data_IF_033308733973
#
_entry.id   IF_033308733973
#
_cell.length_a   1.000
_cell.length_b   1.000
_cell.length_c   1.000
_cell.angle_alpha   90.00
_cell.angle_beta   90.00
_cell.angle_gamma   90.00
#
_symmetry.space_group_name_H-M   'P 1'
#
loop_
_entity.id
_entity.type
_entity.pdbx_description
1 polymer ?
#
# COMPACT_ATOMS: atom_id res chain seq x y z
N UNK A 1 -74.08 -11.03 16.98
CA UNK A 1 -72.42 -11.12 17.26
C UNK A 1 -72.38 -9.66 17.03
N UNK A 2 -71.22 -8.75 18.33
CA UNK A 2 -70.92 -7.91 18.20
C UNK A 2 -70.22 -6.95 17.04
N UNK A 3 -71.27 -5.79 16.69
CA UNK A 3 -70.87 -4.98 15.70
C UNK A 3 -69.40 -4.07 16.46
N UNK A 4 -69.12 -3.94 17.52
CA UNK A 4 -68.00 -3.36 17.86
C UNK A 4 -66.86 -3.91 17.94
N UNK A 5 -66.88 -5.47 17.64
CA UNK A 5 -65.23 -6.15 17.19
C UNK A 5 -64.71 -5.76 16.42
N UNK A 6 -65.41 -5.73 15.18
CA UNK A 6 -64.99 -5.76 13.71
C UNK A 6 -64.21 -4.18 13.45
N UNK A 7 -64.58 -3.10 13.91
CA UNK A 7 -64.02 -1.88 14.14
C UNK A 7 -62.86 -1.44 15.00
N UNK A 8 -62.63 -2.48 15.93
CA UNK A 8 -61.26 -2.34 16.29
C UNK A 8 -60.63 -3.29 15.85
N UNK A 9 -60.83 -4.37 14.93
CA UNK A 9 -59.47 -5.10 14.22
C UNK A 9 -59.39 -4.21 12.99
N UNK A 10 -60.09 -3.47 12.33
CA UNK A 10 -60.14 -2.35 11.27
C UNK A 10 -59.24 -1.48 12.30
N UNK A 11 -59.08 -0.63 12.56
CA UNK A 11 -57.95 0.04 13.76
C UNK A 11 -56.73 -0.34 13.70
N UNK A 12 -56.87 -1.82 14.22
CA UNK A 12 -55.39 -2.11 14.39
C UNK A 12 -54.89 -2.56 12.83
N UNK A 13 -55.58 -3.09 11.99
CA UNK A 13 -54.83 -3.24 10.93
C UNK A 13 -54.62 -1.78 9.77
N UNK A 14 -55.05 -1.05 9.80
CA UNK A 14 -54.56 0.61 9.31
C UNK A 14 -53.46 0.75 10.09
N UNK A 15 -53.03 0.90 11.38
CA UNK A 15 -52.20 1.14 12.50
C UNK A 15 -50.89 0.23 11.49
N UNK A 16 -51.11 -0.75 11.41
CA UNK A 16 -49.94 -2.19 11.20
C UNK A 16 -49.70 -1.74 9.75
N UNK A 17 -50.59 -0.98 8.96
CA UNK A 17 -50.14 -0.69 7.59
C UNK A 17 -49.32 0.51 7.69
N UNK A 18 -49.82 1.49 8.41
CA UNK A 18 -49.31 2.81 8.25
C UNK A 18 -47.51 2.57 8.75
N UNK A 19 -47.42 1.77 9.76
CA UNK A 19 -45.91 1.62 10.39
C UNK A 19 -45.55 0.63 9.29
N UNK A 20 -45.87 -0.33 8.51
CA UNK A 20 -45.14 -1.12 7.47
C UNK A 20 -44.67 0.38 6.91
N UNK A 21 -45.64 0.81 6.22
CA UNK A 21 -45.30 2.07 4.74
C UNK A 21 -44.04 2.81 5.44
N UNK A 22 -43.86 3.37 6.76
CA UNK A 22 -43.31 4.08 6.93
C UNK A 22 -42.03 4.02 7.00
N UNK A 23 -41.45 2.35 7.89
CA UNK A 23 -40.60 1.90 7.40
C UNK A 23 -40.24 1.29 6.10
N UNK A 24 -41.52 1.01 5.09
CA UNK A 24 -40.73 0.49 3.68
C UNK A 24 -39.95 1.92 3.36
N UNK A 25 -41.45 3.10 3.16
CA UNK A 25 -40.37 4.01 2.92
C UNK A 25 -38.90 4.76 3.21
N UNK A 26 -38.63 4.56 4.13
CA UNK A 26 -37.89 5.14 4.90
C UNK A 26 -36.89 3.93 4.59
N UNK A 27 -36.50 3.06 4.81
CA UNK A 27 -35.35 1.70 4.25
C UNK A 27 -35.68 2.08 2.57
N UNK A 28 -36.45 2.23 2.15
CA UNK A 28 -36.38 2.43 -0.19
C UNK A 28 -35.60 3.65 0.03
N UNK A 29 -35.93 4.83 0.25
CA UNK A 29 -35.18 5.92 0.89
C UNK A 29 -33.76 6.01 0.82
N UNK A 30 -33.54 5.37 2.10
CA UNK A 30 -31.65 5.21 2.16
C UNK A 30 -31.40 4.16 1.41
N UNK A 31 -31.92 3.04 0.85
CA UNK A 31 -31.24 2.37 0.03
C UNK A 31 -31.42 3.11 -1.66
N UNK A 32 -32.10 3.60 -1.76
CA UNK A 32 -31.90 4.04 -3.21
C UNK A 32 -30.80 5.73 -2.98
N UNK A 33 -31.11 6.10 -1.71
CA UNK A 33 -29.54 7.02 -1.91
C UNK A 33 -28.15 6.18 -1.57
N UNK A 34 -28.12 4.79 -1.55
CA UNK A 34 -27.21 4.03 -1.24
C UNK A 34 -27.13 4.01 -2.62
N UNK A 35 -27.25 3.65 -3.72
CA UNK A 35 -28.12 3.35 -5.33
C UNK A 35 -27.72 4.20 -5.71
N UNK A 36 -27.90 5.63 -5.84
CA UNK A 36 -27.50 7.18 -6.23
C UNK A 36 -25.70 6.84 -6.20
N UNK A 37 -25.39 6.56 -4.85
CA UNK A 37 -23.97 6.93 -4.91
C UNK A 37 -22.99 5.76 -5.59
N UNK A 38 -23.70 5.19 -6.54
CA UNK A 38 -23.18 4.52 -7.45
C UNK A 38 -22.53 5.33 -8.81
N UNK A 39 -24.01 5.98 -9.55
CA UNK A 39 -23.33 6.61 -10.75
C UNK A 39 -22.64 7.82 -10.69
N UNK A 40 -22.77 8.07 -9.49
CA UNK A 40 -21.50 9.01 -8.75
C UNK A 40 -20.26 8.90 -8.63
N UNK A 41 -19.73 7.61 -8.44
CA UNK A 41 -18.67 6.98 -7.88
C UNK A 41 -18.15 6.12 -9.68
N UNK A 42 -19.10 5.63 -10.48
CA UNK A 42 -18.36 5.60 -12.10
C UNK A 42 -18.16 6.68 -12.05
N UNK A 43 -18.71 7.46 -12.48
CA UNK A 43 -18.30 9.23 -12.94
C UNK A 43 -16.78 9.51 -12.16
N UNK A 44 -16.53 9.48 -10.78
CA UNK A 44 -15.93 9.83 -10.35
C UNK A 44 -14.69 8.91 -10.37
N UNK A 45 -14.49 7.94 -10.70
CA UNK A 45 -13.62 7.11 -11.13
C UNK A 45 -13.63 7.10 -12.41
N UNK A 46 -13.97 7.73 -13.25
CA UNK A 46 -13.60 7.75 -14.77
C UNK A 46 -12.87 8.90 -14.94
N UNK A 47 -13.49 10.48 -14.09
CA UNK A 47 -12.29 11.41 -13.92
C UNK A 47 -11.20 10.97 -13.15
N UNK A 48 -11.05 10.38 -12.64
CA UNK A 48 -10.24 10.05 -11.58
C UNK A 48 -9.20 9.19 -12.23
N UNK A 49 -9.51 8.24 -12.61
CA UNK A 49 -8.95 7.41 -14.21
C UNK A 49 -7.96 8.24 -15.31
N UNK A 50 -8.31 9.04 -16.18
CA UNK A 50 -8.37 10.16 -16.94
C UNK A 50 -6.84 11.51 -16.31
N UNK A 51 -7.57 11.48 -15.37
CA UNK A 51 -6.67 12.39 -14.34
C UNK A 51 -5.45 11.78 -13.08
N UNK A 52 -5.12 10.69 -13.50
CA UNK A 52 -4.18 9.33 -12.96
C UNK A 52 -3.11 9.62 -14.15
N UNK A 53 -4.36 8.82 -15.60
CA UNK A 53 -3.60 8.77 -17.25
C UNK A 53 -2.86 9.60 -17.17
N UNK A 54 -2.68 11.49 -16.95
CA UNK A 54 -2.14 12.65 -17.30
C UNK A 54 -1.13 12.45 -16.03
N UNK A 55 -1.91 12.85 -15.10
CA UNK A 55 -0.56 12.38 -13.83
C UNK A 55 0.88 11.32 -14.03
N UNK A 56 0.85 10.43 -14.84
CA UNK A 56 1.39 9.03 -15.27
C UNK A 56 2.11 10.07 -16.25
N UNK A 57 1.26 10.11 -17.95
CA UNK A 57 2.04 11.04 -18.71
C UNK A 57 3.18 11.88 -18.34
N UNK A 58 2.88 12.85 -17.47
CA UNK A 58 3.79 14.28 -17.12
C UNK A 58 4.53 13.26 -16.17
N UNK A 59 5.07 12.43 -15.48
CA UNK A 59 5.70 12.09 -14.56
C UNK A 59 6.60 11.06 -15.51
N UNK A 60 6.31 10.36 -16.51
CA UNK A 60 7.18 9.84 -17.44
C UNK A 60 7.91 10.61 -18.03
N UNK A 61 7.31 12.12 -18.65
CA UNK A 61 8.00 13.29 -18.92
C UNK A 61 9.42 14.27 -17.63
N UNK A 62 9.05 13.90 -16.63
CA UNK A 62 9.96 14.51 -15.56
C UNK A 62 11.44 14.28 -15.52
N UNK A 63 12.16 14.82 -15.39
CA UNK A 63 13.22 14.53 -14.74
C UNK A 63 14.06 13.61 -13.60
N UNK A 64 14.65 13.26 -13.29
CA UNK A 64 15.24 11.74 -12.79
C UNK A 64 14.97 12.27 -11.73
N UNK A 65 15.79 13.78 -11.17
CA UNK A 65 15.91 14.24 -10.04
C UNK A 65 14.84 14.38 -9.77
N UNK A 66 13.99 14.80 -10.06
CA UNK A 66 12.77 15.24 -9.43
C UNK A 66 11.61 13.44 -9.23
N UNK A 67 11.93 12.75 -9.67
CA UNK A 67 11.64 11.58 -9.53
C UNK A 67 11.88 10.91 -8.50
N UNK A 68 13.21 11.01 -7.99
CA UNK A 68 13.59 10.33 -6.31
C UNK A 68 13.07 11.06 -5.10
N UNK A 69 11.86 12.25 -5.38
CA UNK A 69 12.07 12.56 -4.20
C UNK A 69 9.82 12.38 -3.85
N UNK A 70 9.95 11.79 -4.31
CA UNK A 70 8.53 10.76 -3.82
C UNK A 70 7.27 10.82 -5.06
N UNK A 71 6.81 9.30 -5.09
CA UNK A 71 5.95 9.12 -6.12
C UNK A 71 4.29 9.69 -5.41
N UNK A 72 3.33 10.74 -6.23
CA UNK A 72 2.13 11.32 -5.67
C UNK A 72 1.36 10.27 -5.75
N UNK A 73 1.37 9.41 -6.77
CA UNK A 73 0.47 8.04 -6.72
C UNK A 73 0.80 7.00 -5.80
N UNK A 74 1.43 7.06 -5.25
CA UNK A 74 1.82 5.79 -4.00
C UNK A 74 0.74 6.36 -2.85
N UNK A 75 0.46 7.28 -2.51
CA UNK A 75 -0.46 8.07 -1.90
C UNK A 75 -2.06 7.76 -2.17
N UNK A 76 -2.35 7.87 -3.33
CA UNK A 76 -3.79 7.05 -4.26
C UNK A 76 -3.68 6.28 -3.87
N UNK A 77 -2.50 5.16 -4.55
CA UNK A 77 -3.09 3.57 -3.97
C UNK A 77 -3.30 3.37 -2.94
N UNK A 78 -2.57 4.02 -1.83
CA UNK A 78 -2.78 3.73 -0.07
C UNK A 78 -3.59 3.75 0.03
N UNK A 79 -4.23 5.02 -0.14
CA UNK A 79 -5.90 5.81 0.40
C UNK A 79 -7.06 4.32 -0.19
N UNK A 80 -6.72 4.15 -1.43
CA UNK A 80 -7.80 3.15 -2.56
C UNK A 80 -7.87 1.70 -1.67
N UNK A 81 -6.32 0.90 -1.55
CA UNK A 81 -6.76 0.02 -0.65
C UNK A 81 -6.87 -0.24 0.56
N UNK A 82 -6.55 1.15 1.70
CA UNK A 82 -7.25 0.81 3.02
C UNK A 82 -9.20 1.19 2.41
N UNK A 83 -10.20 1.90 1.59
CA UNK A 83 -10.93 2.16 1.27
C UNK A 83 -11.28 0.13 0.77
N UNK A 84 -10.93 -0.50 0.20
CA UNK A 84 -11.03 -1.57 -0.20
C UNK A 84 -10.98 -2.59 0.72
N UNK A 85 -9.90 -2.63 1.47
CA UNK A 85 -9.96 -3.61 2.54
C UNK A 85 -11.48 -3.39 3.42
N UNK A 86 -11.57 -1.94 3.90
CA UNK A 86 -12.57 -1.99 4.85
C UNK A 86 -13.78 -2.05 4.09
N UNK A 87 -14.04 -1.73 2.54
CA UNK A 87 -15.10 -2.69 1.71
C UNK A 87 -15.36 -3.98 2.01
N UNK A 88 -14.35 -5.21 1.71
CA UNK A 88 -14.36 -6.25 1.55
C UNK A 88 -14.51 -6.70 2.65
N UNK A 89 -14.10 -6.30 4.40
CA UNK A 89 -14.77 -6.57 5.29
C UNK A 89 -16.33 -6.52 5.24
N UNK A 90 -17.19 -5.91 4.69
CA UNK A 90 -18.57 -5.75 4.89
C UNK A 90 -19.37 -6.53 3.75
N UNK A 91 -18.25 -7.33 2.82
CA UNK A 91 -19.15 -8.16 1.75
C UNK A 91 -18.18 -8.73 0.70
N UNK A 92 -17.10 -9.46 0.58
CA UNK A 92 -16.17 -9.80 -0.76
C UNK A 92 -16.78 -10.18 -2.26
N UNK A 93 -18.18 -10.49 -2.04
CA UNK A 93 -19.17 -10.95 -2.90
C UNK A 93 -19.99 -10.04 -3.53
N UNK A 94 -19.71 -8.80 -2.72
CA UNK A 94 -20.59 -7.57 -3.24
C UNK A 94 -20.57 -6.79 -5.07
N UNK A 95 -21.07 -6.95 -5.97
CA UNK A 95 -20.81 -6.28 -7.08
C UNK A 95 -20.13 -4.89 -7.04
N UNK A 96 -20.55 -4.43 -5.84
CA UNK A 96 -19.72 -2.81 -5.87
C UNK A 96 -18.08 -3.16 -5.22
N UNK A 97 -17.97 -3.99 -4.58
CA UNK A 97 -16.38 -4.54 -4.01
C UNK A 97 -15.43 -5.43 -5.27
N UNK A 98 -16.18 -5.90 -6.30
CA UNK A 98 -15.81 -6.80 -7.21
C UNK A 98 -15.38 -5.43 -8.19
N UNK A 99 -16.19 -4.37 -8.54
CA UNK A 99 -15.96 -3.60 -9.49
C UNK A 99 -14.78 -2.47 -8.68
N UNK A 100 -14.71 -2.11 -7.14
CA UNK A 100 -13.44 -1.43 -6.49
C UNK A 100 -12.05 -2.36 -7.09
N UNK A 101 -12.69 -4.04 -6.56
CA UNK A 101 -11.21 -4.43 -6.74
C UNK A 101 -10.67 -4.55 -8.35
N UNK A 102 -11.39 -3.97 -9.58
CA UNK A 102 -11.01 -4.07 -10.86
C UNK A 102 -10.02 -2.65 -10.82
N UNK A 103 -10.61 -1.87 -10.72
CA UNK A 103 -9.99 -0.39 -10.74
C UNK A 103 -8.67 -0.40 -9.68
N UNK A 104 -8.92 -0.96 -8.42
CA UNK A 104 -7.56 -1.12 -7.57
C UNK A 104 -6.21 -2.12 -8.30
N UNK A 105 -6.96 -3.20 -9.17
CA UNK A 105 -6.18 -4.08 -9.75
C UNK A 105 -5.71 -3.31 -10.75
N UNK A 106 -6.08 -2.37 -11.94
CA UNK A 106 -5.62 -1.65 -12.88
C UNK A 106 -4.89 0.11 -12.33
N UNK A 107 -5.07 0.27 -11.63
CA UNK A 107 -4.23 1.14 -10.67
C UNK A 107 -2.71 0.46 -10.58
N UNK A 108 -2.77 -0.55 -9.66
CA UNK A 108 -1.65 -1.39 -9.74
C UNK A 108 -0.58 -1.32 -10.76
N UNK A 109 -1.44 -2.06 -11.75
CA UNK A 109 -0.84 -2.53 -12.73
C UNK A 109 -0.01 -1.29 -14.02
N UNK A 110 -1.04 -0.14 -13.71
CA UNK A 110 -0.51 1.33 -14.31
C UNK A 110 0.87 1.89 -13.33
N UNK A 111 0.77 1.73 -12.17
CA UNK A 111 1.69 2.36 -11.48
C UNK A 111 3.23 1.36 -11.36
N UNK A 112 3.05 -0.32 -11.73
CA UNK A 112 4.16 -0.68 -11.28
C UNK A 112 4.38 -0.72 -13.17
N UNK A 113 4.05 -0.56 -14.22
CA UNK A 113 4.24 -0.23 -15.84
C UNK A 113 5.00 1.07 -15.49
N UNK A 114 4.08 2.51 -15.19
CA UNK A 114 5.06 3.24 -15.03
C UNK A 114 6.71 3.42 -14.08
N UNK A 115 6.18 2.94 -13.25
CA UNK A 115 7.61 2.21 -12.36
C UNK A 115 8.97 2.07 -13.26
N UNK A 116 8.51 0.84 -14.07
CA UNK A 116 8.93 -0.15 -14.90
C UNK A 116 9.79 1.16 -15.91
N UNK A 117 9.12 1.82 -16.37
CA UNK A 117 9.52 2.59 -17.42
C UNK A 117 10.26 3.97 -16.90
N UNK A 118 9.96 4.46 -15.89
CA UNK A 118 11.20 5.15 -14.56
C UNK A 118 12.67 4.65 -14.44
N UNK A 119 12.02 3.04 -14.48
CA UNK A 119 13.54 2.88 -14.11
C UNK A 119 14.16 2.34 -15.36
N UNK A 120 13.79 2.02 -16.64
CA UNK A 120 14.21 2.06 -17.90
C UNK A 120 15.22 3.01 -18.13
N UNK A 121 14.52 4.49 -17.90
CA UNK A 121 14.94 5.67 -18.28
C UNK A 121 15.96 5.95 -17.81
N UNK A 122 16.05 5.70 -16.03
CA UNK A 122 16.64 6.76 -15.21
C UNK A 122 18.10 5.89 -14.71
N UNK A 123 18.05 4.37 -15.16
CA UNK A 123 18.86 3.67 -15.09
C UNK A 123 18.86 2.84 -13.87
N UNK A 124 17.96 2.92 -13.25
CA UNK A 124 17.69 2.68 -11.53
C UNK A 124 16.64 1.24 -11.38
N UNK A 125 16.83 0.41 -11.15
CA UNK A 125 16.05 -0.42 -10.38
C UNK A 125 14.91 0.04 -9.14
N UNK A 126 13.92 -1.13 -9.77
CA UNK A 126 12.12 -0.96 -9.02
C UNK A 126 12.27 -2.46 -8.31
N UNK A 127 12.53 -2.07 -6.86
CA UNK A 127 12.02 -3.13 -5.38
C UNK A 127 10.39 -3.32 -5.55
N UNK A 128 10.37 -4.51 -6.23
CA UNK A 128 8.70 -4.56 -6.50
C UNK A 128 8.24 -6.29 -6.65
N UNK A 129 7.38 -6.97 -6.10
CA UNK A 129 6.54 -7.95 -5.73
C UNK A 129 5.46 -8.03 -6.94
N UNK A 130 5.50 -8.76 -7.55
CA UNK A 130 3.95 -8.85 -8.29
C UNK A 130 3.17 -10.31 -7.42
N UNK A 131 2.46 -10.14 -6.82
CA UNK A 131 1.90 -11.21 -6.12
C UNK A 131 0.43 -11.82 -6.96
N UNK A 132 0.38 -13.34 -7.21
CA UNK A 132 -0.68 -13.07 -8.11
C UNK A 132 -1.51 -14.30 -6.79
N UNK A 133 -2.88 -14.42 -6.75
CA UNK A 133 -3.64 -15.25 -6.21
C UNK A 133 -4.85 -15.45 -5.94
N UNK A 134 -5.40 -16.50 -5.62
CA UNK A 134 -6.74 -17.29 -5.76
C UNK A 134 -7.31 -17.14 -5.19
N UNK A 135 -9.20 -17.30 -4.78
CA UNK A 135 -9.45 -17.25 -3.25
C UNK A 135 -9.49 -18.69 -3.03
N UNK A 136 -9.40 -19.90 -3.69
CA UNK A 136 -9.67 -21.31 -3.70
C UNK A 136 -7.83 -21.65 -3.44
N UNK A 137 -7.49 -20.81 -1.95
CA UNK A 137 -5.59 -21.18 -1.55
C UNK A 137 -5.44 -20.63 0.00
N UNK A 138 -5.31 -21.33 0.01
CA UNK A 138 -5.25 -21.25 2.02
C UNK A 138 -3.43 -20.88 2.44
N UNK A 139 -2.75 -20.96 1.75
CA UNK A 139 -1.33 -20.60 1.65
C UNK A 139 -0.99 -19.08 0.85
N UNK A 140 -2.29 -18.60 0.01
CA UNK A 140 -2.33 -17.25 -0.65
C UNK A 140 -2.49 -15.99 0.58
N UNK A 141 -3.45 -16.96 1.96
CA UNK A 141 -3.72 -16.10 2.69
C UNK A 141 -2.27 -16.14 3.67
N UNK A 142 -1.85 -17.03 3.86
CA UNK A 142 0.04 -16.98 5.04
C UNK A 142 1.16 -16.22 4.22
N UNK A 143 0.82 -16.11 2.71
CA UNK A 143 1.74 -15.21 1.58
C UNK A 143 1.39 -13.63 2.25
N UNK A 144 -0.01 -13.65 1.99
CA UNK A 144 -0.71 -12.45 2.28
C UNK A 144 -0.28 -11.47 3.49
N UNK A 145 0.33 -11.86 4.94
CA UNK A 145 0.75 -11.98 5.59
C UNK A 145 2.43 -11.71 5.91
N UNK A 146 2.64 -12.81 5.22
CA UNK A 146 4.37 -12.50 5.14
C UNK A 146 4.52 -11.32 4.22
N UNK A 147 4.35 -11.17 3.19
CA UNK A 147 4.31 -9.91 2.20
C UNK A 147 3.58 -8.60 3.47
N UNK A 148 2.18 -8.36 3.95
CA UNK A 148 2.51 -7.30 5.03
C UNK A 148 3.49 -7.00 5.98
N UNK A 149 4.12 -7.97 6.71
CA UNK A 149 5.23 -8.29 7.15
C UNK A 149 6.09 -7.19 6.48
N UNK A 150 6.61 -7.93 5.60
CA UNK A 150 7.76 -7.64 4.92
C UNK A 150 7.52 -5.88 4.35
N UNK A 151 6.78 -5.92 3.93
CA UNK A 151 6.24 -4.27 3.37
C UNK A 151 6.31 -3.36 4.63
N UNK A 152 6.24 -4.00 5.96
CA UNK A 152 6.81 -3.25 7.22
C UNK A 152 8.02 -2.79 7.73
N UNK A 153 8.22 -4.10 7.47
CA UNK A 153 9.80 -4.15 7.63
C UNK A 153 10.60 -3.60 6.59
N UNK A 154 10.38 -3.28 5.21
CA UNK A 154 10.97 -2.12 4.28
C UNK A 154 10.08 -1.43 3.25
N UNK A 155 9.40 -0.43 3.77
CA UNK A 155 8.49 0.33 3.47
C UNK A 155 8.85 0.77 2.02
N UNK A 156 9.76 0.98 1.37
CA UNK A 156 10.13 1.14 0.08
C UNK A 156 9.54 0.25 -0.90
N UNK A 157 9.67 -1.24 -0.36
CA UNK A 157 9.16 -2.39 -0.89
C UNK A 157 7.69 -1.80 -1.93
N UNK A 158 7.56 -1.94 -3.52
CA UNK A 158 6.22 -2.26 -3.91
C UNK A 158 5.91 -3.80 -3.64
N UNK A 159 4.77 -3.81 -3.42
CA UNK A 159 3.71 -5.11 -3.51
C UNK A 159 2.58 -4.77 -4.44
N UNK A 160 2.38 -5.83 -5.09
CA UNK A 160 1.52 -5.26 -5.91
C UNK A 160 0.46 -6.97 -6.46
N UNK A 161 -1.03 -6.74 -5.50
CA UNK A 161 -1.69 -7.93 -5.35
C UNK A 161 -2.70 -8.20 -6.41
N UNK A 162 -2.86 -9.46 -6.89
CA UNK A 162 -3.58 -9.06 -7.80
C UNK A 162 -4.82 -10.59 -7.74
N UNK A 163 -5.97 -10.88 -7.47
CA UNK A 163 -7.24 -11.46 -7.83
C UNK A 163 -7.22 -12.18 -9.18
N UNK A 164 -6.67 -13.09 -9.33
CA UNK A 164 -6.82 -14.00 -10.78
C UNK A 164 -7.92 -14.80 -10.58
N UNK A 165 -9.24 -14.58 -9.77
CA UNK A 165 -10.80 -15.42 -9.99
C UNK A 165 -11.62 -13.72 -9.96
N UNK A 166 -10.69 -12.56 -9.96
CA UNK A 166 -11.36 -11.52 -10.68
C UNK A 166 -11.70 -11.51 -12.46
N UNK A 167 -12.78 -11.41 -12.82
CA UNK A 167 -13.07 -11.26 -13.76
C UNK A 167 -12.59 -9.81 -14.47
N UNK A 168 -11.62 -10.17 -14.68
CA UNK A 168 -10.87 -8.97 -15.47
C UNK A 168 -9.95 -9.24 -16.41
N UNK A 169 -9.92 -9.15 -17.48
CA UNK A 169 -9.13 -9.38 -18.96
C UNK A 169 -7.85 -8.58 -18.73
N UNK A 170 -7.73 -7.41 -18.08
CA UNK A 170 -6.37 -6.93 -17.58
C UNK A 170 -5.54 -7.75 -16.87
N UNK A 171 -5.91 -8.32 -15.47
CA UNK A 171 -4.94 -9.09 -15.02
C UNK A 171 -4.58 -10.63 -15.45
N UNK A 172 -5.42 -10.65 -16.39
CA UNK A 172 -5.30 -12.19 -17.74
C UNK A 172 -4.15 -11.39 -18.57
N UNK A 173 -4.63 -10.59 -18.87
CA UNK A 173 -3.48 -10.41 -19.71
C UNK A 173 -2.45 -9.81 -19.10
N UNK A 174 -1.90 -9.31 -18.16
CA UNK A 174 -0.90 -8.83 -16.88
C UNK A 174 0.08 -10.45 -16.69
N UNK A 175 -0.85 -11.37 -16.08
CA UNK A 175 -0.73 -12.17 -15.68
C UNK A 175 0.19 -13.35 -16.69
N UNK A 176 -0.19 -13.08 -18.21
CA UNK A 176 0.33 -13.95 -19.32
C UNK A 176 1.61 -13.50 -19.62
N UNK A 177 1.75 -12.29 -19.28
CA UNK A 177 3.33 -11.66 -19.71
C UNK A 177 4.60 -12.51 -19.34
N UNK A 178 4.23 -13.28 -17.80
CA UNK A 178 5.28 -13.74 -17.41
C UNK A 178 5.39 -15.35 -17.30
N UNK A 179 4.64 -15.91 -17.90
CA UNK A 179 4.02 -17.43 -18.41
C UNK A 179 4.54 -18.24 -17.31
N UNK A 180 3.33 -18.85 -16.60
CA UNK A 180 3.29 -19.25 -15.56
C UNK A 180 2.27 -20.32 -15.26
N UNK A 181 2.24 -21.45 -14.83
CA UNK A 181 1.21 -22.57 -14.72
C UNK A 181 0.13 -22.03 -13.56
N UNK A 182 -1.31 -22.31 -13.46
CA UNK A 182 -2.05 -21.94 -12.54
C UNK A 182 -1.98 -22.36 -10.92
N UNK A 183 -0.57 -21.75 -10.46
CA UNK A 183 -0.09 -22.40 -8.76
C UNK A 183 -0.03 -20.86 -8.06
N UNK A 184 -0.98 -21.71 -7.02
CA UNK A 184 -1.36 -19.91 -6.47
C UNK A 184 -0.34 -20.37 -4.72
N UNK A 185 -0.06 -19.58 -4.06
CA UNK A 185 0.51 -18.23 -4.83
C UNK A 185 1.26 -18.12 -5.41
N UNK A 186 1.46 -17.09 -6.70
CA UNK A 186 2.54 -16.75 -7.28
C UNK A 186 3.15 -15.45 -7.24
N UNK A 187 4.67 -15.00 -7.31
CA UNK A 187 5.23 -13.92 -6.86
C UNK A 187 6.37 -14.12 -8.30
N UNK A 188 6.13 -12.97 -8.73
CA UNK A 188 7.22 -12.35 -9.50
C UNK A 188 8.09 -11.38 -9.01
N UNK A 189 9.57 -11.48 -8.49
CA UNK A 189 10.18 -10.68 -8.49
C UNK A 189 11.26 -10.68 -9.30
N UNK A 190 11.88 -9.64 -9.90
CA UNK A 190 13.13 -9.29 -11.02
C UNK A 190 12.69 -9.96 -11.97
N UNK A 191 11.44 -10.19 -12.57
CA UNK A 191 11.29 -11.06 -13.53
C UNK A 191 11.65 -12.43 -13.65
N UNK A 192 11.65 -12.95 -12.75
CA UNK A 192 11.64 -14.72 -12.45
C UNK A 192 9.94 -14.67 -11.38
N UNK A 193 9.50 -15.91 -12.19
CA UNK A 193 8.31 -16.74 -11.02
C UNK A 193 8.97 -17.78 -9.90
N UNK A 194 8.35 -17.05 -8.89
CA UNK A 194 8.64 -18.10 -7.51
C UNK A 194 6.72 -18.51 -7.55
N UNK A 195 6.67 -20.11 -7.60
CA UNK A 195 5.44 -20.70 -7.13
C UNK A 195 5.64 -21.06 -5.93
N UNK A 196 4.41 -21.36 -5.39
CA UNK A 196 3.98 -21.64 -3.69
C UNK A 196 4.63 -20.72 -2.98
N UNK A 197 4.29 -21.04 -1.45
CA UNK A 197 4.39 -20.36 -0.28
C UNK A 197 5.82 -20.15 0.09
N UNK A 198 6.13 -18.31 -0.12
CA UNK A 198 7.88 -18.02 0.11
C UNK A 198 7.54 -17.14 1.67
N UNK A 199 8.33 -18.04 2.86
CA UNK A 199 8.35 -17.36 4.11
C UNK A 199 9.48 -16.25 3.89
N UNK A 200 9.66 -15.40 4.85
CA UNK A 200 10.18 -14.15 4.86
C UNK A 200 11.55 -13.77 4.68
N UNK A 201 12.32 -15.04 4.82
CA UNK A 201 13.72 -15.55 4.79
C UNK A 201 14.17 -15.51 3.47
N UNK A 202 12.73 -16.14 2.65
CA UNK A 202 13.12 -16.41 0.95
C UNK A 202 13.17 -14.88 0.76
N UNK A 203 12.01 -14.16 1.22
CA UNK A 203 11.93 -13.02 -0.07
C UNK A 203 13.33 -12.20 0.90
N UNK A 204 13.90 -12.28 1.75
CA UNK A 204 15.06 -11.37 2.15
C UNK A 204 16.41 -11.96 1.33
N UNK A 205 16.19 -12.99 1.07
CA UNK A 205 17.53 -14.01 0.49
C UNK A 205 16.79 -13.28 -1.05
N UNK A 206 15.83 -13.20 -1.82
CA UNK A 206 15.77 -12.72 -3.29
C UNK A 206 15.58 -11.50 -3.59
N UNK A 207 15.67 -10.46 -2.79
CA UNK A 207 16.08 -8.95 -2.34
C UNK A 207 17.18 -8.54 -1.43
N UNK A 208 18.39 -8.74 -1.90
CA UNK A 208 19.33 -8.37 -0.73
C UNK A 208 19.98 -6.87 -0.81
N UNK A 209 19.39 -6.43 -2.01
CA UNK A 209 19.50 -4.79 -1.89
C UNK A 209 18.75 -3.90 -0.97
N UNK A 210 17.29 -4.12 -0.95
CA UNK A 210 16.83 -3.27 -0.07
C UNK A 210 16.79 -4.16 1.44
N UNK A 211 17.19 -5.13 1.62
CA UNK A 211 17.79 -5.84 3.23
C UNK A 211 18.91 -5.16 3.49
N UNK A 212 19.59 -4.75 2.57
CA UNK A 212 21.16 -3.66 2.66
C UNK A 212 20.70 -2.39 2.96
N UNK A 213 19.91 -1.94 2.11
CA UNK A 213 19.69 -0.29 2.11
C UNK A 213 18.97 0.06 3.66
N UNK A 214 17.97 -0.94 3.92
CA UNK A 214 17.26 -0.69 5.29
C UNK A 214 18.47 -1.00 6.63
N UNK A 215 19.19 -1.45 6.40
CA UNK A 215 19.97 -2.33 7.82
C UNK A 215 21.22 -0.82 7.94
N UNK A 216 21.54 -0.31 6.31
CA UNK A 216 22.26 1.31 6.60
C UNK A 216 21.34 2.15 7.40
N UNK A 217 20.07 2.29 6.52
CA UNK A 217 19.08 3.34 7.37
C UNK A 217 19.15 3.35 9.27
N UNK A 218 19.09 1.75 8.82
CA UNK A 218 19.01 1.68 10.62
C UNK A 218 20.08 1.72 11.16
N UNK A 219 20.68 1.84 10.87
CA UNK A 219 22.15 1.92 11.67
C UNK A 219 22.49 3.66 11.64
N UNK A 220 22.14 4.15 10.57
CA UNK A 220 22.22 5.69 10.71
C UNK A 220 21.84 6.35 11.77
N UNK A 221 20.10 5.64 11.91
CA UNK A 221 19.32 6.61 13.24
C UNK A 221 19.72 5.64 14.36
N UNK A 222 20.50 4.49 14.45
CA UNK A 222 20.71 4.41 15.53
C UNK A 222 22.13 4.98 16.24
N UNK A 223 23.04 5.24 14.77
CA UNK A 223 23.90 6.29 15.50
C UNK A 223 23.13 8.19 16.40
N UNK A 224 22.40 8.40 15.02
CA UNK A 224 21.15 9.47 15.65
C UNK A 224 21.63 9.78 16.66
N UNK A 225 20.68 8.82 16.90
CA UNK A 225 20.12 8.42 18.50
C UNK A 225 21.58 8.11 19.69
N UNK A 226 22.78 7.52 19.35
CA UNK A 226 23.58 7.71 19.93
C UNK A 226 23.87 9.30 20.45
N UNK A 227 24.34 9.94 19.23
CA UNK A 227 24.44 11.24 19.37
C UNK A 227 23.38 12.28 20.37
N UNK A 228 21.94 12.17 19.99
CA UNK A 228 20.82 12.76 20.89
C UNK A 228 21.08 12.35 22.83
N UNK A 229 21.61 11.21 22.69
CA UNK A 229 22.39 10.55 24.35
C UNK A 229 23.11 11.57 24.90
N UNK A 230 24.26 11.87 24.24
CA UNK A 230 25.47 12.08 24.60
C UNK A 230 24.63 13.70 25.25
N UNK A 231 25.43 14.16 26.86
CA UNK A 231 25.24 15.62 27.56
C UNK A 231 25.31 16.68 26.50
N UNK A 232 26.33 16.64 26.01
CA UNK A 232 27.35 18.12 25.16
C UNK A 232 25.57 18.16 24.05
N UNK A 233 25.32 17.11 23.69
CA UNK A 233 23.79 17.37 22.62
C UNK A 233 22.68 17.71 23.19
N UNK A 234 22.52 18.23 24.29
CA UNK A 234 21.47 18.44 25.29
C UNK A 234 20.48 19.34 24.43
N UNK A 235 19.42 18.79 24.02
CA UNK A 235 18.49 20.31 23.17
C UNK A 235 18.57 19.97 21.91
N UNK A 236 19.26 19.04 21.15
CA UNK A 236 19.67 19.03 19.63
C UNK A 236 18.21 18.27 19.38
N UNK A 237 18.00 18.36 18.15
CA UNK A 237 16.17 17.63 17.69
C UNK A 237 16.78 16.67 16.64
N UNK A 238 16.61 15.74 16.15
CA UNK A 238 16.87 14.62 15.32
C UNK A 238 16.71 15.31 13.99
N UNK A 239 16.05 16.26 13.51
CA UNK A 239 15.92 16.88 12.24
C UNK A 239 16.89 17.75 11.84
N UNK A 240 17.77 17.91 12.96
CA UNK A 240 18.71 18.91 12.88
C UNK A 240 20.39 18.21 12.82
N UNK A 241 20.05 16.69 12.48
CA UNK A 241 21.24 15.66 12.79
C UNK A 241 20.99 15.32 11.75
N UNK A 242 22.09 15.04 10.57
CA UNK A 242 22.04 14.55 9.10
C UNK A 242 22.83 13.56 8.94
N UNK A 243 22.44 12.52 8.39
CA UNK A 243 24.25 11.51 7.81
C UNK A 243 24.49 12.07 6.35
N UNK A 244 25.74 12.71 6.49
CA UNK A 244 26.60 13.03 5.01
C UNK A 244 27.81 12.27 4.58
N UNK A 245 28.28 10.85 5.17
CA UNK A 245 28.76 10.30 4.61
C UNK A 245 28.75 9.03 5.47
N UNK A 246 28.88 7.53 5.16
CA UNK A 246 28.94 6.40 5.35
C UNK A 246 29.97 6.17 4.40
N UNK A 247 31.59 5.44 5.73
CA UNK A 247 32.79 5.24 4.69
C UNK A 247 32.79 3.73 5.90
N UNK A 248 32.98 2.81 4.90
CA UNK A 248 32.89 1.34 5.89
C UNK A 248 32.08 1.39 7.01
N UNK A 249 32.83 1.36 8.37
CA UNK A 249 32.30 1.37 9.51
C UNK A 249 32.00 3.03 10.56
N UNK A 250 32.16 4.16 9.42
CA UNK A 250 32.95 5.36 9.84
C UNK A 250 31.23 6.10 9.56
N UNK A 251 30.51 6.69 10.03
CA UNK A 251 29.40 7.47 10.10
C UNK A 251 29.75 9.09 10.56
N UNK A 252 29.44 9.97 9.36
CA UNK A 252 29.57 11.01 9.44
C UNK A 252 28.15 11.96 9.54
N UNK A 253 27.88 12.95 10.96
CA UNK A 253 27.20 13.52 11.16
C UNK A 253 27.23 14.89 10.63
N UNK A 254 26.16 15.52 10.24
CA UNK A 254 26.26 17.41 10.63
C UNK A 254 24.83 17.70 11.75
N UNK A 255 25.18 18.37 12.02
CA UNK A 255 24.50 19.12 13.59
C UNK A 255 24.05 20.53 12.94
N UNK A 256 23.17 20.87 12.64
CA UNK A 256 23.08 21.94 12.05
C UNK A 256 22.53 23.26 13.03
N UNK A 257 23.74 24.46 13.24
CA UNK A 257 23.77 25.10 14.60
C UNK A 257 22.94 26.73 14.17
N UNK A 258 22.55 27.57 14.98
CA UNK A 258 22.11 28.81 14.94
C UNK A 258 23.65 29.81 13.75
N UNK A 259 24.74 29.12 14.75
CA UNK A 259 26.06 29.92 13.98
C UNK A 259 27.11 29.20 13.21
N UNK A 260 27.28 27.80 13.14
CA UNK A 260 28.12 27.30 12.57
C UNK A 260 27.45 25.51 12.45
N UNK A 261 27.40 24.78 11.60
CA UNK A 261 27.60 23.62 11.26
C UNK A 261 28.59 22.55 12.48
N UNK A 262 28.40 21.86 12.81
CA UNK A 262 29.24 20.89 13.79
C UNK A 262 29.22 19.63 12.71
N UNK A 263 30.36 19.01 12.93
CA UNK A 263 30.37 17.59 11.99
C UNK A 263 30.95 16.54 12.78
N UNK A 264 30.20 15.84 12.82
CA UNK A 264 30.71 14.34 14.33
C UNK A 264 31.07 12.96 13.27
N UNK A 265 31.79 12.00 13.93
CA UNK A 265 32.24 11.37 13.33
C UNK A 265 31.88 9.77 14.11
N UNK A 266 31.12 9.23 13.79
CA UNK A 266 30.92 7.75 14.79
C UNK A 266 31.59 6.69 14.24
N UNK A 267 32.33 5.71 15.01
CA UNK A 267 32.77 4.19 14.30
C UNK A 267 31.75 3.88 15.04
N UNK A 268 31.28 2.45 14.00
CA UNK A 268 30.69 1.36 14.35
C UNK A 268 30.87 0.10 14.53
N UNK A 269 31.01 -0.31 15.74
CA UNK A 269 31.94 -1.86 16.35
C UNK A 269 31.03 -2.86 16.26
N UNK A 270 31.19 -3.78 14.76
CA UNK A 270 29.96 -5.15 14.32
C UNK A 270 30.34 -6.19 15.70
N UNK A 271 31.21 -6.38 16.67
CA UNK A 271 31.18 -7.07 17.54
C UNK A 271 30.49 -6.59 18.95
N UNK A 272 30.79 -5.80 19.77
CA UNK A 272 29.74 -5.16 20.37
C UNK A 272 28.31 -4.38 19.73
N UNK A 273 28.04 -3.90 18.42
CA UNK A 273 27.34 -3.40 18.27
C UNK A 273 26.58 -1.97 18.88
N UNK A 274 27.45 -1.32 18.73
CA UNK A 274 27.63 0.11 19.62
C UNK A 274 28.58 1.06 19.10
N UNK A 275 28.19 2.09 19.15
CA UNK A 275 28.53 3.59 18.24
C UNK A 275 29.74 3.90 19.06
N UNK A 276 30.42 4.93 18.96
CA UNK A 276 31.70 5.33 19.81
C UNK A 276 32.45 6.86 19.04
N UNK A 277 32.28 7.86 19.75
CA UNK A 277 33.29 9.02 18.99
C UNK A 277 34.30 8.11 18.51
N UNK A 278 34.64 8.71 16.84
CA UNK A 278 36.11 8.63 16.09
C UNK A 278 36.93 9.81 16.65
N UNK A 279 37.54 9.64 17.52
CA UNK A 279 38.59 10.55 18.09
C UNK A 279 40.04 10.95 16.95
#
# INVERSE_FOLDING_TARGET
MKRTDYQKYLVVLLITMGVFFVVFTLVNTINNRRIASIEDLQQSITADLIATETQFDLLKTAPCEVLEKGSVLSRELGEFGQKLEFAQSQGADDPDVQQLKKYYSLLQVKDYLLMQEIADKCGTHIDAILYFYATECEDCIKQGYVLTEFKKRYPEIRIYSFDTDLDFSVIDTFAGLYDFDAVYPTLIINNKVYQSFQTLDNLEALLPEIVAAQVLQDRIDEGRNYILSLPEYDGVQSKDIENTNVMSEVYTYTISGSDTDMVLRLVFDPVTNEFSLDE
#
